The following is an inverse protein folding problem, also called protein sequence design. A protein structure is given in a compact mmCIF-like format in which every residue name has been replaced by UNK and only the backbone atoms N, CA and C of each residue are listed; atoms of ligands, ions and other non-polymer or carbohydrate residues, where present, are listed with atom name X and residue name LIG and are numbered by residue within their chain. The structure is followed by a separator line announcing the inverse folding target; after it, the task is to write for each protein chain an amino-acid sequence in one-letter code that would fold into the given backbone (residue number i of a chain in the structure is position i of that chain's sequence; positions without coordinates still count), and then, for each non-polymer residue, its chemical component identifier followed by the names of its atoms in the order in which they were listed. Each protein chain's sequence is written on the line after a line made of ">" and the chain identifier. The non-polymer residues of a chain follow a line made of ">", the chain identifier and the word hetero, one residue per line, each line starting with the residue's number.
data_IF_164489073894
#
_entry.id   IF_164489073894
#
_cell.length_a   1.000
_cell.length_b   1.000
_cell.length_c   1.000
_cell.angle_alpha   90.00
_cell.angle_beta   90.00
_cell.angle_gamma   90.00
#
_symmetry.space_group_name_H-M   'P 1'
#
loop_
_entity.id
_entity.type
_entity.pdbx_description
1 polymer ?
#
# COMPACT_ATOMS: atom_id res chain seq x y z
N UNK A 1 -6.65 -13.86 5.39
CA UNK A 1 -7.68 -14.32 4.85
C UNK A 1 -7.45 -13.41 3.38
N UNK A 2 -7.69 -11.90 3.21
CA UNK A 2 -8.06 -11.85 1.22
C UNK A 2 -6.07 -11.34 1.28
N UNK A 3 -4.95 -11.07 2.05
CA UNK A 3 -3.98 -12.04 1.58
C UNK A 3 -3.44 -12.63 1.33
N UNK A 4 -3.41 -13.96 2.07
CA UNK A 4 -3.52 -15.07 1.71
C UNK A 4 -4.13 -15.70 0.56
N UNK A 5 -5.23 -15.02 -0.44
CA UNK A 5 -6.16 -15.78 -1.18
C UNK A 5 -7.16 -16.22 -0.62
N UNK A 6 -7.79 -16.44 0.25
CA UNK A 6 -8.44 -17.10 1.34
C UNK A 6 -10.09 -16.23 0.85
N UNK A 7 -9.77 -15.48 0.49
CA UNK A 7 -11.12 -14.36 0.68
C UNK A 7 -10.83 -13.72 -0.83
N UNK A 8 -11.93 -13.51 -1.65
CA UNK A 8 -12.22 -12.35 -2.62
C UNK A 8 -12.48 -11.08 -2.53
N UNK A 9 -12.49 -10.42 -3.45
CA UNK A 9 -12.66 -8.59 -3.07
C UNK A 9 -13.77 -8.69 -2.76
N UNK A 10 -14.91 -9.65 -3.40
CA UNK A 10 -16.48 -8.94 -3.73
C UNK A 10 -16.65 -9.45 -2.22
N UNK A 11 -16.32 -10.45 -1.44
CA UNK A 11 -16.33 -10.81 0.34
C UNK A 11 -15.51 -10.42 1.13
N UNK A 12 -14.69 -9.01 0.64
CA UNK A 12 -13.54 -8.32 1.35
C UNK A 12 -14.61 -7.23 1.97
N UNK A 13 -14.89 -6.61 0.81
CA UNK A 13 -16.02 -5.39 1.17
C UNK A 13 -16.85 -5.37 1.90
N UNK A 14 -18.01 -5.91 1.97
CA UNK A 14 -19.03 -5.88 3.19
C UNK A 14 -18.41 -6.70 4.35
N UNK A 15 -17.38 -7.66 4.63
CA UNK A 15 -17.35 -8.34 5.78
C UNK A 15 -16.29 -7.62 6.56
N UNK A 16 -15.59 -6.00 5.70
CA UNK A 16 -14.77 -5.43 6.81
C UNK A 16 -15.49 -4.63 7.33
N UNK A 17 -17.03 -3.85 7.23
CA UNK A 17 -17.48 -3.31 7.01
C UNK A 17 -18.57 -3.69 8.71
N UNK A 18 -19.19 -5.20 8.12
CA UNK A 18 -19.77 -5.73 9.52
C UNK A 18 -18.83 -6.35 10.59
N UNK A 19 -17.85 -6.44 10.51
CA UNK A 19 -16.94 -6.79 11.41
C UNK A 19 -16.39 -5.29 12.52
N UNK A 20 -16.06 -4.63 11.40
CA UNK A 20 -16.09 -3.24 12.28
C UNK A 20 -17.42 -2.93 13.14
N UNK A 21 -18.56 -2.87 12.63
CA UNK A 21 -19.76 -2.99 13.15
C UNK A 21 -20.08 -3.84 14.13
N UNK A 22 -19.83 -4.87 14.31
CA UNK A 22 -19.63 -5.84 15.38
C UNK A 22 -18.86 -5.91 16.40
N UNK A 23 -17.38 -5.34 16.11
CA UNK A 23 -16.96 -4.81 16.91
C UNK A 23 -16.88 -3.44 17.76
N UNK A 24 -17.84 -2.08 17.12
CA UNK A 24 -18.95 -0.99 18.11
C UNK A 24 -19.63 -1.68 18.84
N UNK A 25 -19.77 -2.85 18.83
CA UNK A 25 -21.51 -3.55 19.82
C UNK A 25 -22.43 -3.03 19.20
N UNK A 26 -22.65 -3.00 17.50
CA UNK A 26 -23.33 -2.62 17.09
C UNK A 26 -24.52 -4.05 17.22
N UNK A 27 -25.90 -3.68 17.23
CA UNK A 27 -27.01 -4.95 17.45
C UNK A 27 -27.42 -5.50 16.06
N UNK A 28 -27.57 -6.62 16.37
CA UNK A 28 -27.53 -7.29 14.99
C UNK A 28 -28.56 -7.31 14.34
N UNK A 29 -29.38 -6.72 14.54
CA UNK A 29 -30.59 -5.85 13.81
C UNK A 29 -30.60 -4.71 13.06
N UNK A 30 -29.07 -4.25 13.32
CA UNK A 30 -28.23 -2.99 12.58
C UNK A 30 -27.63 -3.55 11.87
N UNK A 31 -27.03 -5.04 11.91
CA UNK A 31 -25.84 -5.45 11.19
C UNK A 31 -27.07 -6.30 9.94
N UNK A 32 -28.09 -5.97 9.50
CA UNK A 32 -29.07 -5.92 8.91
C UNK A 32 -28.18 -5.81 6.98
N UNK A 33 -28.25 -6.62 6.15
CA UNK A 33 -27.16 -6.64 5.63
C UNK A 33 -26.95 -5.38 4.65
N UNK A 34 -27.75 -4.85 4.44
CA UNK A 34 -27.82 -3.29 4.15
C UNK A 34 -26.84 -2.21 4.12
N UNK A 35 -26.56 -2.27 5.61
CA UNK A 35 -25.57 -0.96 6.44
C UNK A 35 -23.86 -1.02 5.71
N UNK A 36 -24.11 -3.01 6.34
CA UNK A 36 -22.69 -3.13 6.16
C UNK A 36 -22.31 -3.07 4.69
N UNK A 37 -23.37 -3.17 3.32
CA UNK A 37 -23.18 -3.01 2.11
C UNK A 37 -22.65 -1.60 1.56
N UNK A 38 -23.75 -1.00 2.64
CA UNK A 38 -23.86 0.65 2.02
C UNK A 38 -22.95 1.46 2.16
N UNK A 39 -22.32 1.06 3.42
CA UNK A 39 -21.13 1.41 3.95
C UNK A 39 -19.46 1.00 3.27
N UNK A 40 -19.67 -0.27 2.77
CA UNK A 40 -18.46 -0.43 1.63
C UNK A 40 -19.18 0.00 0.24
N UNK A 41 -20.03 0.47 -0.16
CA UNK A 41 -19.92 0.72 -1.48
C UNK A 41 -19.75 2.26 -1.76
N UNK A 42 -20.46 3.02 0.04
CA UNK A 42 -19.78 4.51 0.00
C UNK A 42 -18.40 4.73 -0.35
N UNK A 43 -17.41 3.75 0.89
CA UNK A 43 -16.19 3.53 0.85
C UNK A 43 -15.37 3.64 -0.32
N UNK A 44 -15.96 3.05 -1.24
CA UNK A 44 -15.45 2.71 -2.61
C UNK A 44 -15.59 3.90 -3.47
N UNK A 45 -16.99 4.38 -3.36
CA UNK A 45 -17.06 4.97 -4.09
C UNK A 45 -16.50 6.80 -4.13
N UNK A 46 -15.88 6.54 -2.17
CA UNK A 46 -15.31 8.28 -2.21
C UNK A 46 -13.86 8.12 -1.67
N UNK A 47 -13.48 7.02 -1.40
CA UNK A 47 -12.35 7.42 -0.94
C UNK A 47 -11.20 7.26 -1.72
N UNK A 48 -11.24 6.88 -2.98
CA UNK A 48 -10.02 7.00 -4.29
C UNK A 48 -10.01 8.54 -4.72
N UNK A 49 -11.03 9.15 -4.25
CA UNK A 49 -11.27 10.69 -4.83
C UNK A 49 -10.33 11.34 -3.70
N UNK A 50 -10.42 11.03 -2.68
CA UNK A 50 -9.77 11.96 -1.44
C UNK A 50 -8.24 12.47 -1.65
N UNK A 51 -7.99 13.31 -1.75
CA UNK A 51 -6.44 13.85 -2.18
C UNK A 51 -5.60 14.05 -1.06
N UNK A 52 -5.99 13.54 -0.34
CA UNK A 52 -5.40 13.48 1.56
C UNK A 52 -3.63 13.08 1.52
N UNK A 53 -2.52 13.62 1.77
CA UNK A 53 -1.38 12.82 1.31
C UNK A 53 -1.45 12.72 2.72
N UNK A 54 0.03 12.04 3.02
CA UNK A 54 0.93 11.29 4.14
C UNK A 54 1.62 12.85 4.25
N UNK A 55 1.70 13.97 5.25
CA UNK A 55 2.36 15.22 5.66
C UNK A 55 3.78 14.96 5.33
N UNK A 56 4.62 15.42 3.96
CA UNK A 56 5.71 15.65 3.71
C UNK A 56 5.91 14.76 2.42
N UNK A 57 4.78 13.92 2.25
CA UNK A 57 4.96 13.23 0.89
C UNK A 57 4.87 13.73 -0.51
N UNK A 58 4.36 14.78 -0.94
CA UNK A 58 4.36 15.67 -2.03
C UNK A 58 5.98 16.31 -2.21
N UNK A 59 6.44 16.61 -1.30
CA UNK A 59 7.81 17.67 -1.30
C UNK A 59 8.75 16.51 -1.11
N UNK A 60 9.12 15.67 -0.47
CA UNK A 60 9.72 14.12 -0.43
C UNK A 60 9.74 13.65 -2.50
N UNK A 61 8.31 13.01 -2.64
CA UNK A 61 8.44 12.82 -3.45
C UNK A 61 9.29 13.56 -5.03
N UNK A 62 8.15 14.88 -5.23
CA UNK A 62 9.48 16.09 -5.79
C UNK A 62 11.21 15.90 -5.70
N UNK A 63 11.53 16.18 -4.36
CA UNK A 63 12.84 15.82 -4.54
C UNK A 63 13.33 15.11 -4.77
N UNK A 64 12.96 13.43 -4.62
CA UNK A 64 13.75 11.86 -5.00
C UNK A 64 13.33 12.23 -6.56
N UNK A 65 12.48 12.73 -7.27
CA UNK A 65 12.31 12.60 -8.54
C UNK A 65 13.32 13.92 -9.46
N UNK A 66 13.36 14.77 -8.73
CA UNK A 66 14.25 15.84 -9.46
C UNK A 66 16.03 15.50 -8.94
N UNK A 67 16.37 14.73 -7.94
CA UNK A 67 17.47 13.93 -7.94
C UNK A 67 17.77 12.58 -9.04
N UNK A 68 16.89 12.23 -9.57
CA UNK A 68 16.74 11.34 -10.76
C UNK A 68 16.54 10.19 -10.83
N UNK A 69 15.74 10.14 -8.96
CA UNK A 69 15.37 8.58 -8.67
C UNK A 69 14.08 8.13 -9.62
N UNK A 70 14.62 7.02 -9.93
CA UNK A 70 13.28 6.06 -10.82
C UNK A 70 12.37 5.67 -9.81
N UNK A 71 11.08 6.21 -9.59
CA UNK A 71 10.33 5.76 -8.76
C UNK A 71 8.78 5.28 -9.62
N UNK A 72 8.30 3.91 -8.91
CA UNK A 72 7.25 3.02 -9.10
C UNK A 72 6.45 2.67 -7.83
N UNK A 73 4.78 2.70 -7.93
CA UNK A 73 4.14 2.21 -6.53
C UNK A 73 4.10 0.98 -6.79
N UNK A 74 4.11 0.13 -5.74
CA UNK A 74 3.90 -1.17 -5.46
C UNK A 74 3.02 -1.62 -4.93
N UNK A 75 1.77 -1.78 -4.77
CA UNK A 75 0.81 -2.17 -3.85
C UNK A 75 -0.06 -2.95 -3.93
N UNK A 76 -0.67 -4.05 -3.26
CA UNK A 76 -1.92 -4.77 -3.06
C UNK A 76 -3.29 -4.25 -3.29
N UNK A 77 -3.72 -2.62 -3.74
CA UNK A 77 -4.10 -2.43 -3.34
C UNK A 77 -5.45 -2.66 -4.81
N UNK A 78 -6.29 -2.49 -5.26
CA UNK A 78 -7.59 -2.70 -6.55
C UNK A 78 -7.18 -1.79 -7.61
N UNK A 79 -6.65 -2.44 -8.53
CA UNK A 79 -5.91 -1.60 -10.10
C UNK A 79 -6.45 -0.30 -10.00
N UNK A 80 -8.03 -0.38 -10.23
CA UNK A 80 -9.15 1.04 -10.57
C UNK A 80 -8.58 2.11 -9.70
N UNK A 81 -8.83 1.57 -8.33
CA UNK A 81 -8.72 2.47 -7.01
C UNK A 81 -7.51 2.89 -6.77
N UNK A 82 -6.45 2.28 -7.23
CA UNK A 82 -5.13 2.98 -7.18
C UNK A 82 -4.76 3.81 -8.56
N UNK A 83 -5.00 3.35 -9.48
CA UNK A 83 -5.16 4.69 -10.52
C UNK A 83 -5.91 6.00 -10.39
N UNK A 84 -7.03 5.89 -9.70
CA UNK A 84 -7.88 6.97 -9.50
C UNK A 84 -7.28 8.05 -8.13
N UNK A 85 -6.69 7.26 -6.97
CA UNK A 85 -6.04 7.52 -5.89
C UNK A 85 -4.39 8.48 -7.04
N UNK A 86 -3.87 7.96 -7.67
CA UNK A 86 -2.89 8.51 -8.26
C UNK A 86 -3.38 9.95 -9.21
N UNK A 87 -4.26 9.35 -9.79
CA UNK A 87 -4.80 10.98 -10.61
C UNK A 87 -5.16 11.95 -9.88
N UNK A 88 -5.70 11.63 -8.92
CA UNK A 88 -6.59 13.18 -7.88
C UNK A 88 -5.38 13.07 -6.41
N UNK A 89 -3.87 12.50 -6.38
CA UNK A 89 -2.94 12.74 -5.44
C UNK A 89 -1.78 13.85 -5.43
N UNK A 90 -1.92 14.18 -7.27
CA UNK A 90 -1.24 15.09 -8.02
C UNK A 90 0.32 14.30 -8.00
N UNK A 91 0.17 13.37 -7.30
CA UNK A 91 1.88 12.99 -7.51
C UNK A 91 1.96 12.24 -8.95
N UNK A 92 1.33 11.85 -10.19
CA UNK A 92 1.23 10.77 -10.67
C UNK A 92 2.33 11.23 -11.66
N UNK A 93 3.16 12.59 -11.87
CA UNK A 93 4.12 13.00 -12.98
C UNK A 93 5.59 12.15 -12.26
N UNK A 94 5.83 11.67 -10.92
CA UNK A 94 6.57 11.51 -10.74
C UNK A 94 6.58 9.93 -10.61
N UNK A 95 6.02 9.43 -10.64
CA UNK A 95 5.84 8.17 -10.84
C UNK A 95 5.81 7.14 -12.25
N UNK A 96 6.62 6.43 -12.35
CA UNK A 96 7.20 6.07 -14.10
C UNK A 96 5.92 4.75 -14.21
N UNK A 97 5.24 4.08 -12.85
CA UNK A 97 4.70 3.22 -13.32
C UNK A 97 3.66 2.56 -11.90
N UNK A 98 2.59 1.90 -11.89
CA UNK A 98 1.88 1.67 -11.12
C UNK A 98 1.93 0.16 -10.74
N UNK A 99 2.43 -0.65 -10.11
CA UNK A 99 2.07 -2.14 -10.02
C UNK A 99 1.63 -2.71 -8.89
N UNK A 100 0.37 -3.00 -9.54
CA UNK A 100 -1.02 -3.44 -8.56
C UNK A 100 -0.56 -5.03 -8.76
N UNK A 101 -1.13 -5.77 -7.44
CA UNK A 101 -1.02 -7.27 -7.34
C UNK A 101 -2.22 -7.77 -8.20
N UNK A 102 -2.92 -7.23 -9.24
CA UNK A 102 -3.53 -7.58 -9.80
C UNK A 102 -3.20 -7.58 -11.43
N UNK A 103 -2.56 -6.57 -11.38
CA UNK A 103 -1.95 -6.71 -13.09
C UNK A 103 -0.60 -7.31 -12.84
N UNK A 104 0.23 -7.49 -11.78
CA UNK A 104 1.22 -8.42 -11.26
C UNK A 104 1.08 -10.25 -11.52
N UNK A 105 -0.49 -10.66 -11.08
CA UNK A 105 -0.98 -11.60 -10.58
C UNK A 105 -0.22 -12.49 -9.19
N UNK A 106 0.58 -11.38 -8.59
CA UNK A 106 1.01 -11.93 -7.18
C UNK A 106 1.07 -10.53 -6.30
N UNK A 107 0.51 -10.97 -4.88
CA UNK A 107 0.29 -10.21 -3.70
C UNK A 107 1.39 -10.01 -2.99
N UNK A 108 2.12 -8.80 -2.65
CA UNK A 108 3.13 -8.83 -1.22
C UNK A 108 2.50 -9.67 -0.29
N UNK A 109 3.28 -10.23 0.56
CA UNK A 109 4.72 -10.63 0.78
C UNK A 109 5.01 -11.89 -0.63
N UNK A 110 4.39 -11.90 -1.07
CA UNK A 110 5.07 -12.87 -1.66
C UNK A 110 6.32 -13.18 -2.84
N UNK A 111 7.26 -13.38 -3.08
CA UNK A 111 8.48 -12.63 -3.40
C UNK A 111 7.99 -12.43 -5.41
N UNK A 112 7.30 -13.35 -5.69
CA UNK A 112 6.94 -13.18 -7.38
C UNK A 112 6.42 -11.79 -6.89
N UNK A 113 5.95 -11.29 -6.20
CA UNK A 113 4.96 -10.39 -6.43
C UNK A 113 6.74 -8.60 -6.57
N UNK A 114 7.86 -9.10 -5.97
CA UNK A 114 8.94 -8.20 -6.02
C UNK A 114 9.96 -8.43 -7.43
N UNK A 115 10.03 -9.89 -7.53
CA UNK A 115 10.63 -10.11 -8.57
C UNK A 115 9.85 -9.71 -9.44
N UNK A 116 8.02 -9.32 -10.25
CA UNK A 116 7.77 -9.41 -11.02
C UNK A 116 8.12 -7.64 -11.37
N UNK A 117 7.90 -7.37 -10.32
CA UNK A 117 7.76 -5.64 -10.22
C UNK A 117 9.07 -5.12 -10.53
N UNK A 118 9.98 -5.75 -9.95
CA UNK A 118 11.68 -5.33 -10.08
C UNK A 118 11.98 -5.52 -11.85
N UNK A 119 11.15 -6.92 -12.29
CA UNK A 119 11.59 -7.35 -13.74
C UNK A 119 11.05 -6.28 -14.70
N UNK A 120 9.97 -5.60 -14.50
CA UNK A 120 9.02 -4.51 -15.06
C UNK A 120 9.48 -2.87 -14.84
N UNK A 121 10.01 -3.30 -13.99
CA UNK A 121 10.97 -1.39 -13.67
C UNK A 121 12.42 -1.96 -14.38
N UNK A 122 12.81 -2.63 -15.10
CA UNK A 122 14.09 -2.75 -15.54
C UNK A 122 15.36 -3.02 -14.64
N UNK A 123 14.88 -3.24 -13.36
CA UNK A 123 15.86 -3.12 -12.10
C UNK A 123 16.24 -4.34 -11.34
N UNK A 124 17.14 -4.36 -10.28
CA UNK A 124 17.61 -5.68 -9.45
C UNK A 124 17.55 -5.19 -7.66
N UNK A 125 17.38 -6.26 -7.26
CA UNK A 125 17.21 -6.28 -5.60
C UNK A 125 18.09 -5.34 -5.16
N UNK A 126 19.47 -5.47 -5.43
CA UNK A 126 20.90 -4.53 -4.86
C UNK A 126 20.58 -2.96 -5.75
N UNK A 127 20.10 -2.36 -6.61
CA UNK A 127 19.69 -1.31 -7.24
C UNK A 127 18.05 -0.66 -6.97
N UNK A 128 17.57 -1.21 -5.95
CA UNK A 128 16.17 -1.11 -5.17
C UNK A 128 15.89 -0.97 -4.02
N UNK A 129 14.93 -0.06 -3.65
CA UNK A 129 14.53 0.25 -2.10
C UNK A 129 13.87 0.06 -2.41
N UNK A 130 12.67 -0.37 -1.10
CA UNK A 130 11.52 -0.52 -0.91
C UNK A 130 11.22 0.18 0.26
N UNK A 131 10.34 1.37 -0.12
CA UNK A 131 9.80 2.31 1.20
C UNK A 131 8.05 1.69 1.43
N UNK A 132 8.01 1.50 2.87
CA UNK A 132 6.67 1.37 2.80
C UNK A 132 6.49 1.16 4.83
N UNK A 133 4.61 1.15 5.23
CA UNK A 133 4.44 0.96 6.36
C UNK A 133 4.18 -0.31 6.90
N UNK A 134 4.14 -1.28 6.19
CA UNK A 134 3.70 -2.86 6.45
C UNK A 134 4.76 -3.34 6.72
N UNK A 135 5.03 -4.04 7.71
CA UNK A 135 6.56 -4.86 8.44
C UNK A 135 6.47 -6.02 7.58
N UNK A 136 5.48 -6.41 7.23
CA UNK A 136 5.38 -7.78 6.40
C UNK A 136 5.37 -7.79 5.02
N UNK A 137 4.69 -6.95 4.74
CA UNK A 137 4.64 -6.81 2.95
C UNK A 137 5.79 -5.33 2.80
N UNK A 138 5.82 -4.85 3.28
CA UNK A 138 6.98 -3.86 2.69
C UNK A 138 8.71 -3.88 3.07
N UNK A 139 8.48 -4.93 4.47
CA UNK A 139 10.03 -4.89 5.26
C UNK A 139 10.28 -6.10 4.84
N UNK A 140 9.59 -7.45 5.43
CA UNK A 140 10.31 -8.46 5.40
C UNK A 140 10.34 -9.14 3.97
N UNK A 141 8.81 -8.95 3.37
CA UNK A 141 8.52 -9.28 1.59
C UNK A 141 10.02 -8.93 1.09
N UNK A 142 10.06 -7.71 1.22
CA UNK A 142 11.55 -7.04 0.44
C UNK A 142 12.74 -7.97 0.25
N UNK A 143 13.12 -7.82 2.24
CA UNK A 143 13.99 -8.36 2.05
C UNK A 143 13.87 -10.02 1.78
N UNK A 144 13.58 -10.86 1.80
CA UNK A 144 13.43 -12.06 1.33
C UNK A 144 13.88 -12.30 0.51
N UNK A 145 14.02 -10.93 -1.01
CA UNK A 145 14.21 -11.14 -2.21
C UNK A 145 15.97 -10.53 -2.85
N UNK A 146 16.17 -10.19 -1.19
CA UNK A 146 17.32 -9.12 -1.21
C UNK A 146 17.58 -7.44 -1.36
N UNK A 147 16.18 -7.32 -1.74
CA UNK A 147 15.78 -5.55 -1.41
C UNK A 147 16.41 -5.25 -0.38
N UNK A 148 17.13 -3.83 -0.14
CA UNK A 148 16.80 -3.03 0.93
C UNK A 148 15.74 -2.51 1.18
N UNK A 149 15.51 -2.34 2.56
CA UNK A 149 14.08 -1.61 2.97
C UNK A 149 14.35 -0.38 4.16
N UNK A 150 13.27 0.60 3.66
CA UNK A 150 13.10 1.35 4.95
C UNK A 150 11.51 1.21 5.18
N UNK A 151 11.31 1.46 6.30
CA UNK A 151 10.38 1.09 7.31
C UNK A 151 9.80 2.46 7.65
N UNK A 152 8.56 3.12 7.21
CA UNK A 152 8.19 3.94 7.37
C UNK A 152 7.35 3.93 8.54
N UNK A 153 7.50 4.25 9.89
CA UNK A 153 7.32 3.87 11.27
C UNK A 153 6.11 5.05 11.99
N UNK A 154 5.80 6.26 11.59
CA UNK A 154 5.36 7.27 12.17
C UNK A 154 4.42 6.78 13.63
N UNK A 155 4.07 6.03 13.83
CA UNK A 155 3.75 5.49 15.23
C UNK A 155 4.82 4.92 16.05
N UNK A 156 5.79 4.87 15.68
CA UNK A 156 7.17 4.16 16.31
C UNK A 156 6.79 3.17 16.95
N UNK A 157 6.09 2.04 16.61
CA UNK A 157 5.96 0.75 17.02
C UNK A 157 6.81 -0.31 16.93
N UNK A 158 7.39 -0.85 18.41
CA UNK A 158 8.35 -1.61 18.46
C UNK A 158 8.41 -3.04 17.71
N UNK A 159 8.89 -3.32 16.93
CA UNK A 159 9.01 -4.80 16.51
C UNK A 159 10.70 -5.65 16.48
N UNK A 160 10.86 -6.61 16.32
CA UNK A 160 12.04 -7.23 16.79
C UNK A 160 12.70 -7.35 15.07
N UNK A 161 11.93 -6.94 13.96
CA UNK A 161 12.41 -7.03 12.78
C UNK A 161 14.01 -6.80 12.29
N UNK A 162 15.21 -7.07 11.72
CA UNK A 162 15.87 -6.60 11.10
C UNK A 162 15.80 -5.59 10.19
N UNK A 163 16.00 -4.39 10.46
CA UNK A 163 15.24 -3.30 9.14
C UNK A 163 16.83 -2.38 8.59
N UNK A 164 17.20 -1.88 7.10
CA UNK A 164 17.74 -1.13 7.00
C UNK A 164 18.15 0.16 7.29
N UNK A 165 16.88 0.50 7.15
CA UNK A 165 16.31 1.98 7.64
C UNK A 165 14.97 2.12 8.23
N UNK A 166 14.79 2.54 9.25
CA UNK A 166 13.47 2.86 9.65
C UNK A 166 13.10 4.57 9.92
N UNK A 167 12.13 5.21 9.35
CA UNK A 167 11.62 6.41 9.49
C UNK A 167 10.01 6.41 10.41
N UNK A 168 10.28 7.87 10.78
CA UNK A 168 9.01 8.15 11.70
C UNK A 168 8.57 9.53 10.63
N UNK A 169 8.86 10.34 9.50
CA UNK A 169 8.93 11.19 8.83
C UNK A 169 9.45 10.81 7.63
N UNK A 170 8.76 11.05 6.53
CA UNK A 170 9.34 10.72 5.45
C UNK A 170 10.37 11.69 4.77
N UNK A 171 10.23 13.00 5.47
CA UNK A 171 11.21 13.91 5.23
C UNK A 171 12.72 13.50 5.64
N UNK A 172 13.03 12.39 6.60
CA UNK A 172 14.08 11.95 6.75
C UNK A 172 14.61 10.52 6.04
N UNK A 173 13.51 10.91 4.90
CA UNK A 173 14.59 9.81 3.47
C UNK A 173 15.11 10.62 2.62
N UNK A 174 15.35 12.41 2.96
CA UNK A 174 16.12 12.95 1.97
C UNK A 174 17.45 13.45 2.72
N UNK A 175 17.58 12.48 3.87
CA UNK A 175 19.38 12.59 4.28
C UNK A 175 19.94 11.49 4.46
#
# INVERSE_FOLDING_TARGET
>A
AYRLGEMSQAELRPTRFRRTLEQLGMPASALQEGLAHALGQAYVDRSPYLPHLIPGAAEVVQELAGRGHRMFILTNGFEEVQHIKMAHSGLSPHFLAVFTSDALGHKKPAPEAYWASLKAAGSSPENAIMIGDDLVCDVVGAREVGMRSVHFNPRAKKHKEQIWRTVTDLKELLN
#
